data_IF_946297989660
#
_entry.id   IF_946297989660
#
_cell.length_a   1.000
_cell.length_b   1.000
_cell.length_c   1.000
_cell.angle_alpha   90.00
_cell.angle_beta   90.00
_cell.angle_gamma   90.00
#
_symmetry.space_group_name_H-M   'P 1'
#
loop_
_entity.id
_entity.type
_entity.pdbx_description
1 polymer ?
#
# COMPACT_ATOMS: atom_id res chain seq x y z
N UNK A 1 -17.40 -21.30 4.30
CA UNK A 1 -19.11 -20.22 4.45
C UNK A 1 -19.83 -19.87 3.63
N UNK A 2 -20.78 -20.65 3.55
CA UNK A 2 -21.84 -19.95 2.66
C UNK A 2 -22.13 -18.13 2.23
N UNK A 3 -22.24 -18.03 1.20
CA UNK A 3 -22.74 -17.07 0.80
C UNK A 3 -22.01 -15.45 1.15
N UNK A 4 -20.31 -16.33 1.06
CA UNK A 4 -19.38 -15.03 1.39
C UNK A 4 -19.39 -13.96 0.60
N UNK A 5 -19.55 -14.43 -1.31
CA UNK A 5 -19.74 -13.46 -2.24
C UNK A 5 -20.53 -12.72 -1.82
N UNK A 6 -21.51 -13.19 -1.84
CA UNK A 6 -22.99 -12.32 -1.80
C UNK A 6 -22.82 -11.54 -0.61
N UNK A 7 -22.35 -11.98 0.75
CA UNK A 7 -22.08 -11.08 2.21
C UNK A 7 -20.74 -10.25 2.07
N UNK A 8 -19.85 -10.47 0.87
CA UNK A 8 -19.11 -9.22 0.54
C UNK A 8 -19.61 -7.95 0.24
N UNK A 9 -20.26 -8.86 -1.17
CA UNK A 9 -21.26 -7.54 -1.98
C UNK A 9 -22.10 -6.50 -1.37
N UNK A 10 -22.06 -6.56 0.33
CA UNK A 10 -22.83 -5.62 0.59
C UNK A 10 -22.19 -4.31 0.89
N UNK A 11 -20.54 -4.46 1.24
CA UNK A 11 -19.39 -3.99 1.50
C UNK A 11 -19.11 -2.55 0.59
N UNK A 12 -19.61 -3.30 -1.17
CA UNK A 12 -18.72 -2.96 -2.14
C UNK A 12 -20.06 -1.92 -3.08
N UNK A 13 -19.39 -0.84 -2.69
CA UNK A 13 -19.72 0.76 -4.07
C UNK A 13 -19.80 0.83 -4.89
N UNK A 14 -18.76 -0.35 -5.89
CA UNK A 14 -18.52 -0.50 -6.99
C UNK A 14 -18.89 -2.32 -7.44
N UNK A 15 -19.32 -3.07 -7.77
CA UNK A 15 -18.67 -4.66 -7.94
C UNK A 15 -17.92 -4.49 -8.33
N UNK A 16 -17.44 -4.00 -9.66
CA UNK A 16 -16.02 -4.22 -10.22
C UNK A 16 -15.39 -4.08 -9.08
N UNK A 17 -14.80 -3.59 -8.18
CA UNK A 17 -13.99 -3.31 -7.15
C UNK A 17 -14.19 -4.03 -5.77
N UNK A 18 -14.59 -5.35 -6.06
CA UNK A 18 -14.49 -6.39 -5.05
C UNK A 18 -13.14 -6.49 -4.84
N UNK A 19 -12.82 -6.52 -3.41
CA UNK A 19 -11.71 -6.75 -2.97
C UNK A 19 -11.35 -8.13 -1.69
N UNK A 20 -10.24 -8.36 -0.88
CA UNK A 20 -10.40 -9.19 0.26
C UNK A 20 -11.02 -8.29 1.57
N UNK A 21 -10.55 -6.63 1.57
CA UNK A 21 -11.04 -5.88 2.71
C UNK A 21 -12.54 -6.37 2.76
N UNK A 22 -13.33 -6.38 1.92
CA UNK A 22 -14.90 -6.47 1.78
C UNK A 22 -15.03 -7.79 2.24
N UNK A 23 -14.76 -9.13 1.81
CA UNK A 23 -14.83 -10.42 2.44
C UNK A 23 -14.29 -10.17 3.60
N UNK A 24 -13.18 -9.62 4.40
CA UNK A 24 -12.66 -9.23 5.81
C UNK A 24 -14.25 -8.88 6.74
N UNK A 25 -14.66 -7.61 6.28
CA UNK A 25 -15.58 -6.99 6.61
C UNK A 25 -16.94 -8.01 7.24
N UNK A 26 -17.37 -8.92 5.63
CA UNK A 26 -18.53 -9.95 5.86
C UNK A 26 -18.17 -10.89 7.08
N UNK A 27 -16.70 -11.42 6.87
CA UNK A 27 -16.16 -12.69 7.96
C UNK A 27 -16.14 -12.10 9.53
N UNK A 28 -16.22 -10.59 9.80
CA UNK A 28 -16.32 -10.14 11.11
C UNK A 28 -17.73 -10.41 11.48
N UNK A 29 -18.61 -9.47 10.47
CA UNK A 29 -20.21 -9.50 11.05
C UNK A 29 -20.76 -10.16 10.53
N UNK A 30 -20.31 -11.58 10.46
CA UNK A 30 -20.97 -12.76 10.38
C UNK A 30 -20.54 -13.65 11.55
N UNK A 31 -19.53 -13.21 12.37
CA UNK A 31 -19.27 -13.98 13.60
C UNK A 31 -18.12 -15.38 13.18
N UNK A 32 -17.71 -14.69 12.15
CA UNK A 32 -16.35 -15.49 11.85
C UNK A 32 -15.20 -15.73 12.59
N UNK A 33 -14.97 -14.28 12.69
CA UNK A 33 -13.50 -13.69 13.39
C UNK A 33 -14.02 -12.30 14.03
N UNK A 34 -13.17 -12.30 15.37
CA UNK A 34 -13.34 -10.79 16.65
C UNK A 34 -13.01 -9.89 15.53
N UNK A 35 -11.91 -9.67 14.46
CA UNK A 35 -11.27 -8.55 14.19
C UNK A 35 -11.16 -8.94 12.56
N UNK A 36 -10.59 -7.95 11.69
CA UNK A 36 -9.73 -8.09 10.34
C UNK A 36 -8.31 -8.80 10.19
N UNK A 37 -7.77 -8.41 11.66
CA UNK A 37 -6.15 -8.78 11.67
C UNK A 37 -6.95 -10.43 11.73
N UNK A 38 -7.72 -10.90 12.61
CA UNK A 38 -8.03 -12.62 12.79
C UNK A 38 -8.61 -12.97 11.49
N UNK A 39 -8.86 -12.41 10.87
CA UNK A 39 -9.53 -12.95 9.74
C UNK A 39 -8.26 -12.84 8.50
N UNK A 40 -7.25 -11.92 8.35
CA UNK A 40 -5.95 -12.40 7.22
C UNK A 40 -5.10 -13.24 7.83
N UNK A 41 -5.07 -13.87 9.04
CA UNK A 41 -4.19 -14.66 10.02
C UNK A 41 -5.06 -16.22 9.46
N UNK A 42 -6.27 -16.00 9.22
CA UNK A 42 -7.14 -17.71 9.05
C UNK A 42 -8.11 -17.97 7.78
N UNK A 43 -7.70 -16.58 6.99
CA UNK A 43 -8.56 -16.92 5.95
C UNK A 43 -7.69 -15.98 4.79
N UNK A 44 -8.18 -15.55 3.50
CA UNK A 44 -7.78 -14.84 2.88
C UNK A 44 -6.13 -14.67 2.03
N UNK A 45 -5.25 -15.20 2.80
CA UNK A 45 -3.85 -15.21 2.39
C UNK A 45 -3.42 -16.48 2.34
N UNK A 46 -1.80 -16.20 1.32
CA UNK A 46 -1.52 -17.83 0.83
C UNK A 46 -1.61 -18.92 2.02
N UNK A 47 -2.20 -20.16 1.03
CA UNK A 47 -2.19 -21.12 2.10
C UNK A 47 -3.21 -21.10 2.79
N UNK A 48 -3.98 -20.51 3.15
CA UNK A 48 -5.38 -20.44 3.99
C UNK A 48 -7.13 -20.23 2.42
N UNK A 49 -8.05 -20.47 3.30
CA UNK A 49 -9.05 -20.54 2.92
C UNK A 49 -9.43 -19.67 2.10
N UNK A 50 -10.08 -19.45 1.06
CA UNK A 50 -10.69 -18.34 0.29
C UNK A 50 -9.03 -17.25 -0.19
N UNK A 51 -7.96 -17.64 -0.37
CA UNK A 51 -7.25 -17.40 -1.28
C UNK A 51 -7.19 -17.83 -2.67
N UNK A 52 -7.58 -16.72 -3.36
CA UNK A 52 -7.13 -17.35 -5.05
C UNK A 52 -5.75 -16.55 -5.74
N UNK A 53 -5.32 -17.21 -6.06
CA UNK A 53 -4.11 -16.93 -6.83
C UNK A 53 -4.48 -15.81 -7.97
N UNK A 54 -3.87 -14.45 -7.88
CA UNK A 54 -4.20 -13.45 -8.97
C UNK A 54 -3.25 -12.65 -9.46
N UNK A 55 -2.76 -12.42 -10.72
CA UNK A 55 -1.67 -11.91 -11.29
C UNK A 55 -2.15 -10.46 -11.80
N UNK A 56 -1.62 -9.36 -10.69
CA UNK A 56 -1.33 -8.19 -11.21
C UNK A 56 -0.69 -7.69 -12.38
N UNK A 57 -0.44 -6.51 -12.30
CA UNK A 57 0.01 -5.89 -13.36
C UNK A 57 1.77 -6.25 -12.96
N UNK A 58 2.40 -6.23 -14.33
CA UNK A 58 4.31 -5.93 -14.15
C UNK A 58 4.26 -5.13 -13.75
N UNK A 59 5.55 -5.10 -13.43
CA UNK A 59 5.90 -4.29 -12.49
C UNK A 59 6.73 -2.41 -13.39
N UNK A 60 7.09 -3.15 -14.62
CA UNK A 60 6.91 -2.33 -16.08
C UNK A 60 5.96 -1.68 -16.30
N UNK A 61 4.81 -2.44 -16.22
CA UNK A 61 3.29 -1.74 -16.95
C UNK A 61 2.68 -1.03 -16.23
N UNK A 62 3.07 -1.35 -14.72
CA UNK A 62 2.54 -0.13 -13.78
C UNK A 62 3.05 0.99 -13.86
N UNK A 63 4.68 0.98 -13.31
CA UNK A 63 5.53 2.69 -13.58
C UNK A 63 5.20 2.89 -14.76
N UNK A 64 5.29 2.21 -16.16
CA UNK A 64 5.39 3.00 -17.62
C UNK A 64 3.85 3.55 -17.85
N UNK A 65 2.47 2.97 -17.23
CA UNK A 65 1.73 3.86 -17.45
C UNK A 65 1.45 5.01 -16.43
N UNK A 66 1.38 5.11 -15.68
CA UNK A 66 2.15 6.17 -14.58
C UNK A 66 2.98 7.14 -15.03
N UNK A 67 4.01 6.81 -15.43
CA UNK A 67 4.95 7.88 -16.47
C UNK A 67 4.49 8.40 -17.46
N UNK A 68 3.88 7.77 -18.02
CA UNK A 68 3.38 7.62 -20.05
C UNK A 68 2.17 8.71 -19.32
N UNK A 69 1.72 8.95 -18.13
CA UNK A 69 0.61 9.58 -18.14
C UNK A 69 1.18 10.85 -17.34
N UNK A 70 2.34 11.10 -17.05
CA UNK A 70 2.98 12.54 -16.71
C UNK A 70 3.05 12.59 -15.76
N UNK A 71 2.70 11.38 -14.62
CA UNK A 71 3.21 11.13 -13.22
C UNK A 71 4.50 10.50 -12.61
N UNK A 72 4.63 10.29 -11.54
CA UNK A 72 5.47 9.84 -10.83
C UNK A 72 4.63 8.81 -9.77
N UNK A 73 5.88 7.31 -10.48
CA UNK A 73 5.37 6.04 -9.35
C UNK A 73 6.19 6.65 -8.53
N UNK A 74 5.47 5.45 -7.10
CA UNK A 74 5.80 5.55 -5.83
C UNK A 74 5.69 4.07 -5.33
N UNK A 75 6.67 3.38 -4.94
CA UNK A 75 6.49 2.47 -4.03
C UNK A 75 5.76 2.77 -2.93
N UNK A 76 4.91 1.86 -2.78
CA UNK A 76 3.77 2.15 -1.43
C UNK A 76 3.48 1.27 -0.43
N UNK A 77 3.92 1.43 0.94
CA UNK A 77 4.17 1.28 2.10
C UNK A 77 5.18 -0.32 2.28
N UNK A 78 6.66 0.05 1.42
CA UNK A 78 7.56 -0.94 1.32
C UNK A 78 7.17 -1.64 3.07
N UNK A 79 7.67 -1.71 4.14
CA UNK A 79 7.42 -2.02 5.18
C UNK A 79 6.93 -3.13 5.54
N UNK A 80 5.61 -3.54 4.62
CA UNK A 80 4.88 -4.47 4.76
C UNK A 80 4.81 -5.65 3.99
N UNK A 81 6.51 -5.75 3.20
CA UNK A 81 6.46 -6.35 2.14
C UNK A 81 7.53 -7.81 2.98
N UNK A 82 7.35 -8.76 2.75
CA UNK A 82 7.64 -10.33 3.39
C UNK A 82 9.43 -9.93 2.94
N UNK A 83 10.12 -9.41 2.54
CA UNK A 83 11.25 -9.14 1.71
C UNK A 83 12.39 -9.45 2.40
N UNK A 84 13.71 -10.00 1.98
CA UNK A 84 14.46 -10.23 2.69
C UNK A 84 15.42 -8.66 1.91
N UNK A 85 16.42 -8.28 2.68
CA UNK A 85 17.00 -6.96 2.40
C UNK A 85 17.62 -6.66 0.68
N UNK A 86 17.96 -8.47 0.30
CA UNK A 86 18.47 -8.33 -1.08
C UNK A 86 16.75 -8.41 -2.22
N UNK A 87 16.28 -8.65 -1.69
CA UNK A 87 14.73 -8.52 -2.24
C UNK A 87 14.25 -7.25 -2.47
N UNK A 88 14.05 -6.65 -1.35
CA UNK A 88 14.11 -5.00 -1.52
C UNK A 88 14.74 -4.29 -2.22
N UNK A 89 16.38 -4.34 -2.55
CA UNK A 89 16.95 -4.30 -2.68
C UNK A 89 16.68 -3.78 -4.59
N UNK A 90 16.41 -5.49 -4.89
CA UNK A 90 16.58 -5.69 -6.08
C UNK A 90 15.22 -5.07 -6.38
N UNK A 91 13.79 -4.87 -6.04
CA UNK A 91 12.58 -4.22 -6.33
C UNK A 91 13.16 -2.88 -6.36
N UNK A 92 13.42 -2.35 -5.80
CA UNK A 92 13.94 -0.65 -5.95
C UNK A 92 15.05 -0.45 -6.98
N UNK A 93 15.75 -1.37 -7.27
CA UNK A 93 16.36 -1.29 -8.65
C UNK A 93 15.60 -1.12 -9.44
N UNK A 94 15.34 -2.02 -9.88
CA UNK A 94 13.92 -2.78 -11.06
C UNK A 94 12.96 -1.41 -11.11
N UNK A 95 12.24 -0.95 -9.90
CA UNK A 95 11.31 -0.04 -10.14
C UNK A 95 12.36 1.36 -10.91
N UNK A 96 13.48 1.86 -10.25
CA UNK A 96 13.88 2.82 -10.88
C UNK A 96 14.41 2.41 -12.66
N UNK A 97 14.54 0.87 -12.46
CA UNK A 97 14.89 0.96 -14.07
C UNK A 97 13.92 0.70 -15.10
N UNK A 98 12.77 1.16 -14.60
CA UNK A 98 11.31 1.60 -15.10
C UNK A 98 11.05 2.61 -15.13
N UNK A 99 11.68 3.53 -14.44
CA UNK A 99 11.59 5.24 -14.41
C UNK A 99 10.65 5.65 -13.36
N UNK A 100 10.97 4.17 -12.35
CA UNK A 100 10.44 4.84 -10.74
C UNK A 100 10.89 6.05 -10.15
N UNK A 101 10.51 6.91 -9.14
CA UNK A 101 10.76 7.94 -8.59
C UNK A 101 11.32 8.03 -7.25
N UNK A 102 9.65 7.67 -7.06
CA UNK A 102 9.35 7.75 -5.14
C UNK A 102 9.43 6.35 -4.83
N UNK A 103 9.44 6.54 -3.35
CA UNK A 103 8.95 5.92 -1.97
C UNK A 103 8.23 6.48 -1.04
N UNK A 104 7.20 5.85 -0.47
CA UNK A 104 6.94 6.37 0.96
C UNK A 104 7.61 6.16 1.64
N UNK A 105 8.00 7.23 2.46
CA UNK A 105 8.67 6.91 3.74
C UNK A 105 8.08 6.90 5.51
N UNK A 106 7.16 7.76 5.12
CA UNK A 106 6.28 8.11 6.42
C UNK A 106 4.63 7.54 6.30
N UNK A 107 4.46 6.43 6.52
CA UNK A 107 2.81 6.08 6.00
C UNK A 107 2.45 5.05 7.24
N UNK A 108 0.93 5.00 7.58
CA UNK A 108 0.36 4.41 8.37
C UNK A 108 0.81 3.21 8.84
N UNK A 109 1.08 2.46 8.02
CA UNK A 109 1.41 0.82 7.73
C UNK A 109 3.59 0.96 8.83
N UNK A 110 3.97 1.75 8.81
CA UNK A 110 5.17 2.08 9.31
C UNK A 110 5.08 2.64 10.64
N UNK A 111 6.49 2.15 11.59
CA UNK A 111 6.86 2.03 12.51
C UNK A 111 7.71 3.19 12.90
N UNK A 112 8.32 3.51 13.65
CA UNK A 112 8.98 5.12 13.85
C UNK A 112 10.27 4.16 13.53
N UNK A 113 10.48 3.07 13.56
CA UNK A 113 12.03 2.54 13.29
C UNK A 113 11.73 2.78 11.50
N UNK A 114 10.79 2.09 11.33
CA UNK A 114 10.91 2.46 9.49
C UNK A 114 10.85 3.25 9.02
N UNK A 115 10.44 4.29 9.50
CA UNK A 115 10.09 5.45 9.00
C UNK A 115 11.57 6.54 9.14
N UNK A 116 12.68 5.78 9.72
CA UNK A 116 14.20 6.24 9.53
C UNK A 116 15.15 5.24 8.60
N UNK A 117 14.86 3.97 8.60
CA UNK A 117 15.02 3.09 7.46
C UNK A 117 14.83 3.61 6.26
N UNK A 118 13.37 4.38 6.03
CA UNK A 118 13.16 4.19 4.58
C UNK A 118 13.33 5.82 4.08
N UNK A 119 13.71 6.42 5.54
CA UNK A 119 14.44 7.91 4.97
C UNK A 119 16.21 7.51 4.72
N UNK A 120 16.80 6.65 5.21
CA UNK A 120 18.05 6.55 4.64
C UNK A 120 17.99 5.61 2.96
N UNK A 121 16.95 4.82 3.35
CA UNK A 121 16.88 3.88 1.93
C UNK A 121 16.33 5.35 0.53
N UNK A 122 15.42 6.49 0.90
CA UNK A 122 15.36 7.20 0.01
C UNK A 122 16.33 8.22 -0.41
N UNK A 123 16.99 8.35 0.81
CA UNK A 123 18.33 9.02 0.09
C UNK A 123 19.34 8.40 -0.39
N UNK A 124 19.59 7.02 0.02
CA UNK A 124 20.85 5.74 -0.74
C UNK A 124 20.53 5.92 -1.97
N UNK A 125 18.96 5.86 -2.65
CA UNK A 125 18.55 5.62 -4.28
C UNK A 125 18.25 6.77 -4.38
N UNK A 126 18.22 7.91 -4.29
CA UNK A 126 17.88 9.01 -4.34
C UNK A 126 16.40 9.36 -4.74
N UNK A 127 15.68 8.79 -4.62
CA UNK A 127 14.18 8.54 -4.87
C UNK A 127 13.46 9.89 -3.69
N UNK A 128 12.04 10.26 -3.79
CA UNK A 128 11.54 10.84 -4.31
C UNK A 128 10.55 10.21 -2.77
N UNK A 129 10.66 11.09 -1.41
CA UNK A 129 9.79 11.01 -0.19
C UNK A 129 8.00 11.07 -0.69
N UNK A 130 7.68 9.82 -0.10
CA UNK A 130 6.34 10.14 0.05
C UNK A 130 5.30 9.95 1.15
N UNK A 131 4.54 10.45 1.36
CA UNK A 131 3.24 10.66 2.84
C UNK A 131 2.15 10.14 2.86
N UNK A 132 1.70 9.13 3.28
CA UNK A 132 0.03 8.46 3.06
C UNK A 132 -0.22 7.63 4.45
N UNK A 133 -1.61 8.01 4.80
CA UNK A 133 -1.79 7.43 6.23
C UNK A 133 -2.62 6.14 5.64
N UNK A 134 -2.59 5.87 4.61
CA UNK A 134 -3.40 4.01 4.51
C UNK A 134 -4.41 4.11 5.01
N UNK A 135 -5.50 4.85 4.93
CA UNK A 135 -6.50 4.76 5.74
C UNK A 135 -7.82 4.35 4.94
N UNK A 136 -8.13 3.33 5.27
CA UNK A 136 -9.57 2.84 5.15
C UNK A 136 -11.12 3.06 5.53
N UNK A 137 -10.84 3.28 7.20
CA UNK A 137 -12.26 3.70 7.59
C UNK A 137 -11.62 4.14 9.23
N UNK A 138 -12.40 5.01 10.11
CA UNK A 138 -12.10 5.15 11.38
C UNK A 138 -12.18 3.84 12.50
N UNK A 139 -12.47 3.31 12.27
CA UNK A 139 -12.47 2.11 12.96
C UNK A 139 -11.40 0.56 12.65
N UNK A 140 -11.35 1.13 11.27
CA UNK A 140 -9.90 0.04 11.07
C UNK A 140 -8.44 0.45 11.07
N UNK A 141 -8.16 1.81 10.66
CA UNK A 141 -6.97 2.75 10.44
C UNK A 141 -6.50 2.95 11.29
N UNK A 142 -4.99 2.96 11.70
CA UNK A 142 -4.35 3.04 12.35
C UNK A 142 -3.86 4.11 12.72
N UNK A 143 -4.39 5.08 11.58
CA UNK A 143 -3.82 6.54 11.72
C UNK A 143 -4.67 7.07 10.68
N UNK A 144 -4.78 8.91 11.59
CA UNK A 144 -6.10 9.11 10.76
C UNK A 144 -5.74 9.98 9.53
N UNK A 145 -6.29 10.55 8.72
CA UNK A 145 -6.10 11.49 7.35
C UNK A 145 -5.59 12.98 8.36
N UNK A 146 -3.82 13.16 7.38
CA UNK A 146 -3.32 14.00 7.93
C UNK A 146 -2.52 14.22 9.09
N UNK A 147 -2.90 13.01 9.80
CA UNK A 147 -2.00 13.16 11.28
C UNK A 147 -0.65 12.35 11.55
N UNK A 148 0.15 12.16 10.34
CA UNK A 148 1.66 11.80 9.96
C UNK A 148 2.55 12.64 10.34
N UNK A 149 3.52 12.54 11.03
CA UNK A 149 4.33 13.22 10.96
C UNK A 149 4.90 13.89 9.79
N UNK A 150 5.63 14.56 9.89
CA UNK A 150 6.58 15.46 8.81
C UNK A 150 7.15 14.47 7.88
N UNK A 151 7.68 14.73 6.76
CA UNK A 151 9.00 13.75 6.18
C UNK A 151 10.26 14.35 6.51
N UNK A 152 11.49 13.84 6.96
CA UNK A 152 13.07 14.59 7.29
C UNK A 152 12.91 15.29 6.61
N UNK A 153 13.84 16.65 7.18
CA UNK A 153 13.73 17.81 6.08
C UNK A 153 15.11 17.72 5.24
N UNK A 154 16.05 16.66 5.32
CA UNK A 154 17.10 16.13 4.30
C UNK A 154 16.21 15.06 3.02
N UNK A 155 14.74 14.89 2.97
CA UNK A 155 14.13 14.32 1.77
C UNK A 155 13.90 15.19 1.15
N UNK A 156 13.82 15.05 -0.25
CA UNK A 156 12.68 15.63 -1.47
C UNK A 156 11.34 14.96 -0.93
N UNK A 157 10.23 15.69 -1.32
CA UNK A 157 9.08 15.62 -1.32
C UNK A 157 8.57 15.16 -2.58
N UNK A 158 7.82 13.99 -2.85
CA UNK A 158 7.41 13.83 -4.43
C UNK A 158 6.11 15.05 -4.28
N UNK A 159 5.74 15.60 -3.60
CA UNK A 159 4.49 17.07 -3.98
C UNK A 159 5.40 18.44 -4.37
N UNK A 160 6.88 18.14 -4.08
CA UNK A 160 7.69 19.15 -4.62
C UNK A 160 7.72 19.45 -6.28
N UNK A 161 8.02 18.18 -6.54
CA UNK A 161 7.83 17.39 -8.20
C UNK A 161 6.69 17.92 -8.62
N UNK A 162 5.81 17.20 -7.73
CA UNK A 162 4.14 17.46 -8.64
C UNK A 162 3.53 18.88 -8.49
N UNK A 163 4.27 20.02 -8.28
CA UNK A 163 3.51 21.19 -8.03
C UNK A 163 2.71 21.58 -9.38
N UNK A 164 3.37 21.86 -10.27
CA UNK A 164 2.33 21.84 -11.68
C UNK A 164 1.35 20.88 -11.81
N UNK A 165 1.03 19.98 -10.54
CA UNK A 165 0.18 18.74 -11.03
C UNK A 165 -1.53 18.75 -10.04
N UNK A 166 -0.71 20.27 -8.99
CA UNK A 166 -2.02 20.55 -7.78
C UNK A 166 -2.61 20.82 -8.45
N UNK A 167 -3.97 20.20 -8.46
CA UNK A 167 -4.95 21.25 -8.93
C UNK A 167 -5.97 21.78 -7.66
N UNK A 168 -5.81 23.28 -7.34
CA UNK A 168 -6.62 24.19 -6.27
C UNK A 168 -7.90 24.18 -6.15
#
# INVERSE_FOLDING_TARGET
IEGAFEGALQYVGNPDLISRTHFARFLVDAGHCADVPEVFRRYLTEGKPGFVPHKWAALKDAVGWITRAGGIAVIAHPGRYDFTPTEEYALITEFIGHGGRGIEVVTGSHTAAEFAEYTDTALEFGLLASRGSDFHCPEESRVDLGALPPLASRLTPVWAELADRIHH
#
